data_IF_045063443958
#
_entry.id   IF_045063443958
#
_cell.length_a   1.000
_cell.length_b   1.000
_cell.length_c   1.000
_cell.angle_alpha   90.00
_cell.angle_beta   90.00
_cell.angle_gamma   90.00
#
_symmetry.space_group_name_H-M   'P 1'
#
loop_
_entity.id
_entity.type
_entity.pdbx_description
1 polymer ?
#
# COMPACT_ATOMS: atom_id res chain seq x y z
N UNK A 1 -18.01 3.61 13.18
CA UNK A 1 -17.00 2.49 14.40
C UNK A 1 -15.79 2.49 13.85
N UNK A 2 -14.96 3.24 15.16
CA UNK A 2 -13.39 3.47 14.42
C UNK A 2 -12.64 2.30 15.04
N UNK A 3 -12.54 0.99 14.24
CA UNK A 3 -11.71 -0.40 14.45
C UNK A 3 -10.37 0.53 14.20
N UNK A 4 -9.70 1.13 15.80
CA UNK A 4 -8.23 0.65 15.89
C UNK A 4 -7.63 -0.08 15.71
N UNK A 5 -6.90 -0.76 14.72
CA UNK A 5 -6.62 -1.93 14.26
C UNK A 5 -4.71 -1.53 14.47
N UNK A 6 -4.44 -2.69 15.28
CA UNK A 6 -2.89 -2.95 15.97
C UNK A 6 -1.92 -2.30 15.17
N UNK A 7 -1.90 -0.70 15.01
CA UNK A 7 -0.53 -0.82 14.12
C UNK A 7 0.65 -1.29 14.26
N UNK A 8 1.49 -2.27 13.74
CA UNK A 8 2.54 -3.11 13.65
C UNK A 8 3.95 -1.79 13.50
N UNK A 9 3.70 -1.34 11.84
CA UNK A 9 4.89 -0.71 11.51
C UNK A 9 4.14 0.65 10.65
N UNK A 10 5.26 2.25 10.72
CA UNK A 10 4.54 2.77 9.50
C UNK A 10 5.78 3.54 8.94
N UNK A 11 5.94 4.06 7.74
CA UNK A 11 6.80 4.59 6.74
C UNK A 11 5.96 5.83 6.59
N UNK A 12 6.95 6.54 5.55
CA UNK A 12 6.42 8.06 5.05
C UNK A 12 5.03 7.61 4.97
N UNK A 13 5.12 6.83 3.61
CA UNK A 13 4.10 6.51 2.42
C UNK A 13 3.34 5.05 2.28
N UNK A 14 3.39 4.36 3.93
CA UNK A 14 2.76 3.27 3.64
C UNK A 14 2.69 3.39 5.26
N UNK A 15 1.27 2.16 5.86
CA UNK A 15 1.14 1.69 6.99
C UNK A 15 1.25 -0.16 6.70
N UNK A 16 1.32 -0.39 8.40
CA UNK A 16 1.55 -2.12 8.08
C UNK A 16 1.03 -2.12 9.61
N UNK A 17 -0.43 -2.86 9.49
CA UNK A 17 -1.44 -3.01 10.71
C UNK A 17 -2.02 -4.22 10.51
N UNK A 18 -2.61 -5.06 11.78
CA UNK A 18 -3.37 -6.38 11.64
C UNK A 18 -4.61 -6.19 11.36
N UNK A 19 -5.16 -7.12 10.49
CA UNK A 19 -6.47 -6.68 9.71
C UNK A 19 -7.23 -7.63 11.10
N UNK A 20 -8.62 -7.56 11.17
CA UNK A 20 -9.49 -7.48 11.85
C UNK A 20 -9.57 -8.82 12.89
N UNK A 21 -9.30 -10.25 11.76
CA UNK A 21 -9.10 -11.64 12.28
C UNK A 21 -7.79 -11.84 12.74
N UNK A 22 -6.68 -10.40 13.43
CA UNK A 22 -5.25 -10.84 12.97
C UNK A 22 -4.23 -11.73 12.56
N UNK A 23 -5.06 -12.86 11.58
CA UNK A 23 -4.39 -14.19 10.72
C UNK A 23 -4.08 -13.22 9.63
N UNK A 24 -4.44 -12.04 9.33
CA UNK A 24 -3.93 -11.17 7.67
C UNK A 24 -3.49 -9.66 8.64
N UNK A 25 -1.97 -9.95 7.80
CA UNK A 25 -1.04 -8.26 7.90
C UNK A 25 -1.79 -7.23 6.51
N UNK A 26 -2.44 -6.38 6.69
CA UNK A 26 -2.43 -4.99 6.05
C UNK A 26 -1.48 -4.47 5.91
N UNK A 27 -1.03 -3.74 4.33
CA UNK A 27 -0.10 -2.88 3.99
C UNK A 27 -0.89 -1.78 3.19
N UNK A 28 -0.82 -0.97 3.40
CA UNK A 28 -1.57 0.40 3.26
C UNK A 28 -0.77 1.07 2.38
N UNK A 29 -0.97 1.78 1.09
CA UNK A 29 -0.48 2.42 0.59
C UNK A 29 -0.92 4.24 1.10
N UNK A 30 -0.51 4.74 1.70
CA UNK A 30 -0.56 5.97 1.90
C UNK A 30 -1.20 7.58 0.98
N UNK A 31 -0.06 7.05 0.08
CA UNK A 31 -0.22 8.18 -1.28
C UNK A 31 -1.66 7.85 -1.46
N UNK A 32 -2.39 6.93 -1.78
CA UNK A 32 -3.61 6.70 -2.19
C UNK A 32 -4.89 7.16 -0.96
N UNK A 33 -4.53 7.43 -0.24
CA UNK A 33 -5.35 8.45 0.71
C UNK A 33 -6.57 8.71 0.47
N UNK A 34 -7.65 8.62 0.64
CA UNK A 34 -8.79 9.12 -0.51
C UNK A 34 -9.53 8.47 -1.76
N UNK A 35 -8.82 7.36 -2.01
CA UNK A 35 -9.14 6.48 -2.67
C UNK A 35 -10.43 5.24 -2.77
N UNK A 36 -11.22 5.52 -2.96
CA UNK A 36 -12.53 4.35 -3.10
C UNK A 36 -12.14 2.86 -3.93
N UNK A 37 -11.68 1.77 -2.83
CA UNK A 37 -11.76 0.54 -3.54
C UNK A 37 -12.93 0.48 -4.31
N UNK A 38 -12.25 0.04 -4.93
CA UNK A 38 -13.50 -0.52 -6.25
C UNK A 38 -13.51 -1.72 -7.01
N UNK A 39 -12.05 -2.36 -6.72
CA UNK A 39 -12.01 -4.01 -6.90
C UNK A 39 -11.20 -4.73 -6.03
N UNK A 40 -11.31 -5.58 -5.79
CA UNK A 40 -10.72 -6.53 -4.90
C UNK A 40 -9.91 -7.62 -5.68
N UNK A 41 -8.57 -8.18 -6.33
CA UNK A 41 -8.08 -8.58 -7.06
C UNK A 41 -6.50 -9.39 -6.46
N UNK A 42 -5.80 -10.65 -7.45
CA UNK A 42 -4.68 -10.82 -6.54
C UNK A 42 -3.77 -10.25 -7.11
N UNK A 43 -3.06 -9.25 -6.33
CA UNK A 43 -1.72 -8.46 -6.69
C UNK A 43 -1.07 -9.93 -7.96
N UNK A 44 -0.54 -9.01 -8.79
CA UNK A 44 0.52 -9.86 -10.01
C UNK A 44 1.47 -10.19 -9.14
N UNK A 45 2.62 -9.36 -8.40
CA UNK A 45 3.79 -9.21 -8.23
C UNK A 45 3.61 -9.79 -6.77
N UNK A 46 3.03 -10.14 -5.82
CA UNK A 46 3.23 -10.42 -4.67
C UNK A 46 2.28 -11.67 -4.53
N UNK A 47 1.25 -11.85 -5.52
CA UNK A 47 0.60 -13.16 -5.49
C UNK A 47 -0.73 -13.16 -4.32
N UNK A 48 -0.62 -11.98 -3.59
CA UNK A 48 -1.69 -12.08 -2.56
C UNK A 48 -2.97 -10.69 -2.90
N UNK A 49 -4.23 -11.04 -2.22
CA UNK A 49 -5.06 -10.47 -2.74
C UNK A 49 -4.94 -8.69 -2.16
N UNK A 50 -5.57 -8.10 -3.09
CA UNK A 50 -5.20 -6.47 -2.94
C UNK A 50 -6.69 -6.06 -3.32
N UNK A 51 -6.86 -4.58 -2.42
CA UNK A 51 -7.79 -3.63 -2.81
C UNK A 51 -7.36 -2.61 -3.60
N UNK A 52 -8.13 -2.65 -4.83
CA UNK A 52 -7.77 -1.81 -5.95
C UNK A 52 -8.68 -0.65 -5.95
N UNK A 53 -8.06 1.07 -6.72
CA UNK A 53 -9.01 1.47 -6.20
C UNK A 53 -8.79 1.95 -8.07
N UNK A 54 -9.21 3.35 -8.46
CA UNK A 54 -9.24 3.96 -9.74
C UNK A 54 -8.86 5.30 -10.00
N UNK A 55 -7.63 5.77 -10.60
CA UNK A 55 -7.46 7.18 -10.87
C UNK A 55 -7.27 7.25 -12.09
N UNK A 56 -8.15 8.94 -12.52
CA UNK A 56 -7.89 8.93 -13.93
C UNK A 56 -6.91 9.87 -14.29
N UNK A 57 -6.42 9.92 -15.27
CA UNK A 57 -5.33 10.62 -15.73
C UNK A 57 -6.28 11.93 -16.74
N UNK A 58 -5.23 13.06 -16.92
CA UNK A 58 -5.91 14.54 -17.37
C UNK A 58 -6.68 14.07 -18.73
N UNK A 59 -5.91 13.10 -19.71
CA UNK A 59 -7.32 12.27 -20.70
C UNK A 59 -8.42 11.79 -20.10
N UNK A 60 -8.45 11.74 -19.14
CA UNK A 60 -9.63 10.93 -18.46
C UNK A 60 -9.63 9.36 -18.61
N UNK A 61 -7.92 8.67 -18.61
CA UNK A 61 -8.35 7.25 -19.04
C UNK A 61 -8.27 6.67 -17.41
N UNK A 62 -8.82 5.81 -17.06
CA UNK A 62 -8.31 5.32 -15.34
C UNK A 62 -7.71 4.05 -15.63
N UNK A 63 -7.04 4.56 -14.79
CA UNK A 63 -5.79 3.58 -14.37
C UNK A 63 -6.10 2.96 -12.98
N UNK A 64 -5.95 1.18 -12.73
CA UNK A 64 -6.27 0.59 -11.69
C UNK A 64 -4.95 0.70 -10.99
N UNK A 65 -5.01 0.86 -9.71
CA UNK A 65 -4.02 1.48 -8.57
C UNK A 65 -4.31 0.28 -7.34
N UNK A 66 -3.51 -0.23 -6.82
CA UNK A 66 -3.27 -1.10 -5.63
C UNK A 66 -2.91 -0.09 -4.57
N UNK A 67 -4.03 -0.08 -3.60
CA UNK A 67 -4.20 0.93 -2.31
C UNK A 67 -4.00 0.09 -1.07
N UNK A 68 -4.06 -1.52 -0.77
CA UNK A 68 -4.07 -2.45 0.07
C UNK A 68 -3.69 -3.42 -0.63
N UNK A 69 -2.83 -4.29 0.45
CA UNK A 69 -2.62 -5.37 -0.04
C UNK A 69 -2.60 -6.50 1.11
N UNK A 70 -2.95 -7.66 1.23
CA UNK A 70 -3.81 -8.61 2.30
C UNK A 70 -2.86 -9.64 2.57
N UNK A 71 -1.58 -9.38 3.38
CA UNK A 71 -0.69 -10.71 3.70
C UNK A 71 -1.20 -11.76 4.40
N UNK A 72 -1.36 -13.05 4.21
CA UNK A 72 -1.55 -14.13 4.93
C UNK A 72 -0.37 -14.38 5.91
N UNK A 73 -0.60 -14.47 7.48
CA UNK A 73 0.97 -14.83 8.45
C UNK A 73 1.41 -16.45 8.23
N UNK A 74 -0.09 -16.83 7.55
CA UNK A 74 0.67 -18.76 7.57
C UNK A 74 1.70 -18.82 6.38
N UNK A 75 1.42 -17.38 5.17
CA UNK A 75 2.69 -17.34 4.26
C UNK A 75 3.87 -16.33 4.29
N UNK A 76 3.29 -15.12 5.19
CA UNK A 76 4.22 -13.96 5.02
C UNK A 76 4.46 -13.74 6.48
N UNK A 77 6.12 -13.09 7.23
CA UNK A 77 6.23 -12.90 8.57
C UNK A 77 6.35 -11.47 8.27
N UNK A 78 6.43 -10.79 9.28
CA UNK A 78 6.45 -9.61 9.55
C UNK A 78 7.23 -8.79 8.88
N UNK A 79 8.80 -9.80 8.88
CA UNK A 79 9.59 -9.00 8.41
C UNK A 79 9.99 -8.87 6.87
N UNK A 80 9.10 -10.15 5.99
CA UNK A 80 8.93 -9.98 4.50
C UNK A 80 8.17 -8.50 4.38
N UNK A 81 6.94 -8.48 4.88
CA UNK A 81 6.02 -7.51 4.50
C UNK A 81 7.06 -6.35 4.58
N UNK A 82 7.32 -6.30 5.76
CA UNK A 82 8.28 -4.88 6.10
C UNK A 82 9.38 -4.61 5.13
N UNK A 83 9.85 -5.85 4.05
CA UNK A 83 10.82 -5.06 3.34
C UNK A 83 10.21 -4.56 2.24
N UNK A 84 9.17 -5.21 1.83
CA UNK A 84 7.93 -5.10 0.51
C UNK A 84 7.74 -3.72 0.92
N UNK A 85 6.91 -2.76 1.93
CA UNK A 85 6.42 -2.08 2.16
C UNK A 85 7.94 -1.08 2.12
N UNK A 86 8.95 -1.25 2.80
CA UNK A 86 10.27 -0.01 2.40
C UNK A 86 10.58 -0.01 1.06
N UNK A 87 10.27 -1.16 -0.31
CA UNK A 87 10.25 -0.53 -1.38
C UNK A 87 9.25 0.71 -2.20
N UNK A 88 8.03 0.56 -1.45
CA UNK A 88 6.77 1.44 -1.52
C UNK A 88 7.48 3.08 -1.20
N UNK A 89 8.02 2.87 0.11
CA UNK A 89 8.51 3.91 0.48
C UNK A 89 9.83 4.46 -0.62
N UNK A 90 10.48 3.84 -0.63
CA UNK A 90 12.16 3.96 -1.77
C UNK A 90 11.49 4.42 -2.72
N UNK A 91 10.42 3.87 -3.55
CA UNK A 91 9.77 4.31 -4.88
C UNK A 91 9.34 5.61 -4.71
N UNK A 92 8.93 5.80 -3.88
CA UNK A 92 8.14 7.45 -3.70
C UNK A 92 8.90 8.42 -3.37
N UNK A 93 9.89 8.45 -2.68
CA UNK A 93 10.87 8.50 -2.13
C UNK A 93 11.85 9.51 -3.13
N UNK A 94 12.43 8.28 -4.06
CA UNK A 94 12.87 8.30 -5.28
C UNK A 94 12.23 9.13 -5.69
N UNK A 95 11.02 9.19 -6.28
CA UNK A 95 10.03 10.12 -7.17
C UNK A 95 10.18 11.59 -6.70
N UNK A 96 10.22 11.77 -5.58
CA UNK A 96 10.07 13.16 -4.85
C UNK A 96 11.39 14.05 -4.83
N UNK A 97 12.97 12.91 -5.39
CA UNK A 97 13.58 13.83 -4.64
C UNK A 97 14.16 13.68 -6.60
N UNK A 98 13.60 13.33 -7.54
CA UNK A 98 13.50 13.79 -8.81
C UNK A 98 12.85 14.54 -9.16
N UNK A 99 11.55 14.95 -8.64
CA UNK A 99 11.02 16.28 -9.05
C UNK A 99 11.29 17.32 -8.46
N UNK A 100 12.15 17.63 -7.26
CA UNK A 100 12.59 18.51 -6.24
C UNK A 100 13.93 18.25 -6.47
N UNK A 101 14.22 18.80 -7.72
CA UNK A 101 15.96 18.94 -7.70
C UNK A 101 16.12 19.89 -6.47
N UNK A 102 17.71 19.46 -5.60
CA UNK A 102 17.54 20.49 -4.91
C UNK A 102 17.86 21.79 -5.46
N UNK A 103 17.33 22.62 -5.07
CA UNK A 103 17.68 23.98 -5.14
C UNK A 103 18.70 24.55 -4.45
N UNK A 104 19.76 24.08 -4.83
CA UNK A 104 21.08 24.95 -4.31
C UNK A 104 21.34 26.54 -5.18
#
# INVERSE_FOLDING_TARGET
MNQEHPLLKRGQFYLIYDGEDTTTIIVEDKTKRGLDVREYSIDEKYGVRAEKGMIYDMDGNGHTVAIRWHFPRANYQLEDIVKIAEEIDAKYKAIREITCPDDE
#
